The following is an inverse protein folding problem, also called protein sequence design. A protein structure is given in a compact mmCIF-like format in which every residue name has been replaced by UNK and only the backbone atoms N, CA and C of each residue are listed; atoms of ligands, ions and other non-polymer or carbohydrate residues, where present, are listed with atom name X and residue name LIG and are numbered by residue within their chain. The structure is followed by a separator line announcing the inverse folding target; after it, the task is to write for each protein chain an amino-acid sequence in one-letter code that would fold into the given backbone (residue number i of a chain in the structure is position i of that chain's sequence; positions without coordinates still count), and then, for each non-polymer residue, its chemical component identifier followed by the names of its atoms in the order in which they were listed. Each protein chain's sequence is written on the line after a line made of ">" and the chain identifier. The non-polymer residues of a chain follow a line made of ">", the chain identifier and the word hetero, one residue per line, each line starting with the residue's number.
data_IF_854619353722
#
_entry.id   IF_854619353722
#
_cell.length_a   1.000
_cell.length_b   1.000
_cell.length_c   1.000
_cell.angle_alpha   90.00
_cell.angle_beta   90.00
_cell.angle_gamma   90.00
#
_symmetry.space_group_name_H-M   'P 1'
#
loop_
_entity.id
_entity.type
_entity.pdbx_description
1 polymer ?
#
# COMPACT_ATOMS: atom_id res chain seq x y z
N UNK A 1 20.52 -11.04 -2.85
CA UNK A 1 18.67 -11.37 -3.24
C UNK A 1 18.35 -10.24 -2.76
N UNK A 2 17.77 -9.34 -3.73
CA UNK A 2 17.68 -8.02 -3.26
C UNK A 2 15.94 -8.28 -2.80
N UNK A 3 15.98 -7.29 -1.61
CA UNK A 3 14.85 -7.51 -0.82
C UNK A 3 13.29 -6.95 -1.30
N UNK A 4 13.67 -6.30 -3.00
CA UNK A 4 12.86 -6.06 -3.65
C UNK A 4 11.83 -7.52 -3.60
N UNK A 5 12.56 -8.46 -4.47
CA UNK A 5 12.08 -9.49 -5.18
C UNK A 5 11.19 -10.56 -3.99
N UNK A 6 11.74 -10.34 -3.12
CA UNK A 6 11.51 -10.66 -1.88
C UNK A 6 9.91 -11.09 -1.12
N UNK A 7 9.88 -9.24 -1.32
CA UNK A 7 8.88 -8.84 -0.15
C UNK A 7 7.62 -8.13 -1.25
N UNK A 8 8.53 -6.97 -2.07
CA UNK A 8 7.82 -6.36 -2.74
C UNK A 8 6.77 -7.31 -3.85
N UNK A 9 7.72 -8.28 -4.65
CA UNK A 9 6.97 -8.74 -5.77
C UNK A 9 5.69 -9.41 -5.19
N UNK A 10 5.71 -10.48 -4.14
CA UNK A 10 4.32 -10.79 -3.82
C UNK A 10 3.43 -9.95 -3.05
N UNK A 11 4.16 -8.89 -2.32
CA UNK A 11 2.89 -7.94 -2.26
C UNK A 11 2.02 -7.08 -2.77
N UNK A 12 3.01 -6.71 -4.28
CA UNK A 12 1.84 -5.94 -5.00
C UNK A 12 0.95 -7.35 -6.04
N UNK A 13 1.67 -8.76 -5.80
CA UNK A 13 0.82 -9.72 -6.58
C UNK A 13 -0.87 -9.69 -5.86
N UNK A 14 -0.56 -9.90 -4.30
CA UNK A 14 -1.46 -10.27 -3.38
C UNK A 14 -2.72 -8.78 -3.44
N UNK A 15 -2.13 -7.60 -3.79
CA UNK A 15 -2.77 -6.60 -3.27
C UNK A 15 -3.02 -6.20 -4.71
N UNK A 16 -2.56 -6.67 -5.88
CA UNK A 16 -3.20 -6.59 -7.47
C UNK A 16 -4.55 -7.89 -7.60
N UNK A 17 -4.36 -8.94 -6.90
CA UNK A 17 -5.27 -9.86 -7.07
C UNK A 17 -6.70 -9.59 -6.22
N UNK A 18 -6.29 -8.66 -4.80
CA UNK A 18 -7.56 -8.92 -4.19
C UNK A 18 -8.54 -7.62 -4.71
N UNK A 19 -7.54 -6.83 -5.14
CA UNK A 19 -8.60 -5.29 -5.96
C UNK A 19 -8.91 -6.03 -7.56
N UNK A 20 -8.57 -6.91 -8.15
CA UNK A 20 -9.44 -7.40 -9.17
C UNK A 20 -10.59 -8.21 -8.81
N UNK A 21 -10.24 -8.98 -7.76
CA UNK A 21 -11.39 -9.34 -7.38
C UNK A 21 -12.76 -9.07 -6.86
N UNK A 22 -12.48 -7.96 -6.17
CA UNK A 22 -13.30 -6.67 -6.03
C UNK A 22 -14.10 -6.24 -6.88
N UNK A 23 -13.14 -6.03 -7.90
CA UNK A 23 -13.34 -5.42 -9.45
C UNK A 23 -14.54 -5.98 -9.87
N UNK A 24 -14.15 -6.97 -10.06
CA UNK A 24 -15.02 -8.43 -10.77
C UNK A 24 -15.92 -8.87 -10.00
N UNK A 25 -16.39 -8.88 -9.07
CA UNK A 25 -17.61 -8.70 -8.23
C UNK A 25 -18.80 -7.95 -8.12
N UNK A 26 -17.86 -6.77 -8.00
CA UNK A 26 -18.57 -5.28 -8.22
C UNK A 26 -19.06 -5.16 -9.49
N UNK A 27 -17.97 -5.55 -10.81
CA UNK A 27 -19.12 -5.58 -11.97
C UNK A 27 -19.71 -6.83 -12.50
N UNK A 28 -19.64 -7.82 -11.59
CA UNK A 28 -20.99 -8.59 -12.06
C UNK A 28 -22.38 -8.13 -11.74
N UNK A 29 -22.10 -7.12 -10.31
CA UNK A 29 -23.55 -6.97 -9.69
C UNK A 29 -23.81 -5.76 -10.13
N UNK A 30 -23.07 -4.57 -10.67
CA UNK A 30 -23.73 -3.36 -11.13
C UNK A 30 -23.26 -3.60 -12.94
N UNK A 31 -22.87 -4.66 -13.84
CA UNK A 31 -23.01 -4.54 -15.17
C UNK A 31 -22.25 -3.25 -16.03
N UNK A 32 -20.84 -2.93 -15.80
CA UNK A 32 -20.10 -2.72 -16.21
C UNK A 32 -19.90 -3.13 -17.86
N UNK A 33 -19.96 -1.80 -18.67
CA UNK A 33 -18.99 -2.37 -20.05
C UNK A 33 -17.59 -3.29 -19.88
N UNK A 34 -17.41 -3.89 -20.49
CA UNK A 34 -16.05 -4.70 -20.82
C UNK A 34 -14.82 -3.51 -20.70
N UNK A 35 -15.07 -2.18 -21.80
CA UNK A 35 -14.00 -0.92 -22.07
C UNK A 35 -13.12 -0.84 -20.77
N UNK A 36 -14.64 -0.04 -19.80
CA UNK A 36 -14.23 0.69 -18.46
C UNK A 36 -13.48 -0.20 -17.62
N UNK A 37 -14.01 -1.60 -17.68
CA UNK A 37 -13.72 -2.58 -16.45
C UNK A 37 -11.85 -2.95 -17.10
N UNK A 38 -11.64 -3.08 -17.94
CA UNK A 38 -10.46 -3.33 -18.79
C UNK A 38 -9.19 -1.80 -18.35
N UNK A 39 -9.71 -0.78 -18.49
CA UNK A 39 -9.24 0.53 -18.35
C UNK A 39 -8.96 0.44 -16.88
N UNK A 40 -10.03 0.20 -16.13
CA UNK A 40 -9.42 0.57 -14.41
C UNK A 40 -8.20 -0.51 -14.01
N UNK A 41 -8.35 -1.79 -14.51
CA UNK A 41 -7.42 -2.65 -14.14
C UNK A 41 -6.15 -1.81 -14.96
N UNK A 42 -5.99 -1.64 -16.14
CA UNK A 42 -5.01 -0.78 -16.45
C UNK A 42 -3.99 0.26 -15.24
N UNK A 43 -5.24 0.64 -15.04
CA UNK A 43 -4.86 2.36 -13.37
C UNK A 43 -4.66 1.08 -12.85
N UNK A 44 -5.09 0.64 -12.22
CA UNK A 44 -4.47 0.32 -10.74
C UNK A 44 -3.54 -0.39 -10.75
N UNK A 45 -2.99 -1.20 -12.09
CA UNK A 45 -1.75 -1.96 -12.24
C UNK A 45 -0.76 -0.79 -12.32
N UNK A 46 -0.59 0.65 -13.33
CA UNK A 46 0.10 1.29 -13.04
C UNK A 46 -0.10 2.25 -11.64
N UNK A 47 -0.78 2.07 -10.93
CA UNK A 47 -0.64 3.14 -9.70
C UNK A 47 0.05 2.06 -8.58
N UNK A 48 -0.05 0.76 -8.78
CA UNK A 48 0.69 0.02 -7.54
C UNK A 48 1.94 -0.03 -7.88
N UNK A 49 1.99 -0.17 -9.66
CA UNK A 49 3.76 0.02 -9.72
C UNK A 49 4.47 1.39 -9.18
N UNK A 50 3.86 2.01 -8.98
CA UNK A 50 4.54 3.48 -8.84
C UNK A 50 4.06 3.75 -7.53
N UNK A 51 3.34 3.36 -6.56
CA UNK A 51 3.19 2.72 -5.19
C UNK A 51 4.88 1.86 -4.40
N UNK A 52 4.90 0.95 -5.07
CA UNK A 52 6.27 -0.06 -4.84
C UNK A 52 7.40 0.60 -5.39
N UNK A 53 7.43 1.79 -6.97
CA UNK A 53 9.06 2.84 -7.17
C UNK A 53 8.87 3.48 -5.70
N UNK A 54 8.04 4.80 -5.11
CA UNK A 54 8.05 5.02 -4.30
C UNK A 54 8.46 4.23 -2.87
N UNK A 55 8.15 3.77 -2.39
CA UNK A 55 8.29 2.96 -1.36
C UNK A 55 9.84 2.30 -1.28
N UNK A 56 10.27 1.83 -3.13
CA UNK A 56 11.87 1.94 -3.19
C UNK A 56 12.85 2.93 -3.09
N UNK A 57 12.55 4.14 -3.21
CA UNK A 57 12.58 5.20 -3.20
C UNK A 57 12.90 5.19 -2.00
N UNK A 58 12.01 5.37 -1.21
CA UNK A 58 12.00 5.96 0.54
C UNK A 58 12.84 4.76 0.96
N UNK A 59 12.65 3.82 0.91
CA UNK A 59 13.60 2.92 1.27
C UNK A 59 15.32 3.36 1.32
N UNK A 60 15.89 4.18 0.18
CA UNK A 60 16.95 4.89 0.18
C UNK A 60 17.61 5.75 1.30
N UNK A 61 16.51 6.35 2.03
CA UNK A 61 16.71 7.41 2.95
C UNK A 61 16.69 6.53 4.18
N UNK A 62 17.80 6.67 4.80
CA UNK A 62 17.64 6.23 6.39
C UNK A 62 17.28 7.19 7.23
N UNK A 63 15.90 6.71 7.41
CA UNK A 63 15.34 7.46 8.47
C UNK A 63 15.58 6.80 9.52
N UNK A 64 16.34 7.85 10.46
CA UNK A 64 16.43 7.41 12.27
C UNK A 64 15.66 6.83 12.70
N UNK A 65 14.08 7.49 12.27
CA UNK A 65 12.73 6.84 12.53
C UNK A 65 12.03 6.16 11.71
N UNK A 66 11.13 4.86 12.27
CA UNK A 66 10.39 4.81 11.33
C UNK A 66 9.07 5.29 10.89
N UNK A 67 8.87 6.26 12.02
CA UNK A 67 7.35 7.40 11.63
C UNK A 67 7.98 8.30 10.71
N UNK A 68 9.24 8.44 10.53
CA UNK A 68 9.71 9.90 9.64
C UNK A 68 9.51 9.23 8.13
N UNK A 69 9.76 7.74 7.75
CA UNK A 69 9.72 6.91 6.60
C UNK A 69 8.29 7.14 6.23
N UNK A 70 7.28 6.98 7.64
CA UNK A 70 5.95 6.79 7.04
C UNK A 70 5.35 7.78 6.52
N UNK A 71 5.89 9.06 7.41
CA UNK A 71 5.09 10.12 7.25
C UNK A 71 5.68 10.71 5.75
N UNK A 72 6.85 10.84 5.35
CA UNK A 72 7.27 10.68 3.85
C UNK A 72 6.58 9.95 2.99
N UNK A 73 6.52 8.59 3.13
CA UNK A 73 5.09 8.01 2.50
C UNK A 73 4.06 8.59 2.08
N UNK A 74 3.38 8.62 3.14
CA UNK A 74 2.30 9.37 3.12
C UNK A 74 2.08 10.44 2.66
N UNK A 75 3.17 11.64 2.58
CA UNK A 75 3.03 12.71 1.75
C UNK A 75 2.80 12.73 0.58
N UNK A 76 3.99 11.65 -0.26
CA UNK A 76 4.16 11.47 -1.71
C UNK A 76 2.71 10.62 -1.99
N UNK A 77 2.82 9.89 -1.60
CA UNK A 77 1.63 8.78 -2.22
C UNK A 77 0.20 9.14 -2.15
N UNK A 78 -0.48 9.95 -1.15
CA UNK A 78 -1.56 10.53 -0.85
C UNK A 78 -1.81 11.87 -2.39
N UNK A 79 -0.98 12.71 -2.88
CA UNK A 79 -1.56 13.36 -3.72
C UNK A 79 -1.35 12.30 -4.86
N UNK A 80 -0.81 11.52 -5.47
CA UNK A 80 -0.44 10.40 -6.37
C UNK A 80 -1.61 9.76 -6.58
N UNK A 81 -2.43 9.16 -5.32
CA UNK A 81 -3.46 8.41 -5.46
C UNK A 81 -4.72 9.52 -5.26
N UNK A 82 -4.55 11.05 -5.12
CA UNK A 82 -5.60 11.65 -5.49
C UNK A 82 -5.59 11.55 -7.28
N UNK A 83 -4.62 12.11 -7.34
CA UNK A 83 -3.94 12.36 -8.96
C UNK A 83 -4.77 11.15 -9.55
N UNK A 84 -4.38 9.71 -9.82
CA UNK A 84 -4.93 8.58 -10.37
C UNK A 84 -6.54 8.97 -10.43
N UNK A 85 -7.02 8.96 -8.97
CA UNK A 85 -8.75 8.38 -9.15
C UNK A 85 -9.14 9.57 -9.66
N UNK A 86 -7.96 10.94 -10.09
CA UNK A 86 -9.02 11.82 -10.35
C UNK A 86 -8.77 11.54 -12.13
N UNK A 87 -7.61 11.34 -12.57
CA UNK A 87 -7.47 10.74 -13.91
C UNK A 87 -8.55 9.83 -14.39
N UNK A 88 -8.69 8.60 -13.21
CA UNK A 88 -9.26 8.17 -13.66
C UNK A 88 -10.61 7.72 -13.39
N UNK A 89 -11.34 9.34 -12.88
CA UNK A 89 -12.94 8.72 -12.79
C UNK A 89 -13.47 7.97 -11.51
N UNK A 90 -12.45 8.00 -10.58
CA UNK A 90 -12.81 6.58 -10.15
C UNK A 90 -14.05 7.04 -9.38
N UNK A 91 -14.26 8.32 -8.86
CA UNK A 91 -15.19 8.76 -7.75
C UNK A 91 -15.65 10.03 -8.92
N UNK A 92 -17.56 10.23 -8.07
CA UNK A 92 -17.78 11.23 -8.65
C UNK A 92 -17.32 12.75 -7.97
N UNK A 93 -16.65 13.52 -8.40
CA UNK A 93 -15.47 14.87 -7.49
C UNK A 93 -16.55 16.03 -7.14
N UNK A 94 -16.70 15.46 -5.88
CA UNK A 94 -17.60 16.71 -4.60
C UNK A 94 -16.50 16.06 -3.30
N UNK A 95 -16.39 17.56 -2.72
CA UNK A 95 -16.14 17.45 -1.36
C UNK A 95 -16.07 16.52 -0.52
N UNK A 96 -17.70 15.99 -0.01
CA UNK A 96 -18.06 14.94 0.75
C UNK A 96 -17.10 13.62 0.16
N UNK A 97 -16.98 13.23 -1.46
CA UNK A 97 -16.59 12.04 -1.45
C UNK A 97 -14.80 12.23 -1.60
N UNK A 98 -14.32 13.11 -1.74
CA UNK A 98 -13.22 13.42 -1.11
C UNK A 98 -12.55 13.17 0.41
N UNK A 99 -13.60 13.88 1.30
CA UNK A 99 -13.01 14.11 2.74
C UNK A 99 -13.23 12.59 2.97
N UNK A 100 -14.15 11.89 2.13
CA UNK A 100 -14.49 9.92 2.84
C UNK A 100 -13.35 8.79 2.29
N UNK A 101 -12.97 9.56 1.18
CA UNK A 101 -11.84 8.60 0.52
C UNK A 101 -10.64 9.22 1.45
N UNK A 102 -10.04 10.42 1.98
CA UNK A 102 -9.22 10.53 2.31
C UNK A 102 -9.18 9.74 3.95
N UNK A 103 -10.63 10.28 4.70
CA UNK A 103 -10.78 9.58 5.73
C UNK A 103 -10.08 8.10 5.87
N UNK A 104 -10.91 7.11 4.85
CA UNK A 104 -10.50 6.13 4.76
C UNK A 104 -9.37 5.87 4.41
N UNK A 105 -8.27 6.36 3.43
CA UNK A 105 -7.22 6.32 3.53
C UNK A 105 -6.23 6.27 4.35
N UNK A 106 -6.33 7.48 5.49
CA UNK A 106 -5.55 7.42 6.34
C UNK A 106 -6.02 6.42 7.44
N UNK A 107 -7.15 5.90 7.40
CA UNK A 107 -7.63 4.67 8.72
C UNK A 107 -7.00 3.31 7.69
N UNK A 108 -6.46 3.22 6.91
CA UNK A 108 -5.89 1.65 5.96
C UNK A 108 -4.30 2.24 6.57
N UNK A 109 -4.08 3.64 6.34
CA UNK A 109 -2.07 3.38 6.28
C UNK A 109 -2.18 3.50 7.49
N UNK A 110 -2.91 3.95 9.13
CA UNK A 110 -2.68 3.46 10.33
C UNK A 110 -2.60 1.97 11.01
N UNK A 111 -3.59 1.33 9.63
CA UNK A 111 -3.70 -0.02 9.76
C UNK A 111 -2.40 -0.88 9.90
N UNK A 112 -2.51 -0.79 8.46
CA UNK A 112 -0.94 -1.35 8.01
C UNK A 112 0.30 -0.64 8.90
N UNK A 113 0.11 0.12 9.37
CA UNK A 113 1.60 1.03 10.31
C UNK A 113 1.62 0.49 11.11
N UNK A 114 0.13 0.30 12.16
CA UNK A 114 0.07 -0.72 13.46
C UNK A 114 0.85 -2.47 13.16
N UNK A 115 0.41 -3.19 11.99
CA UNK A 115 0.55 -4.71 11.61
C UNK A 115 2.36 -4.36 11.61
N UNK A 116 2.74 -3.51 10.76
CA UNK A 116 4.46 -3.46 10.30
C UNK A 116 5.04 -2.99 11.69
N UNK A 117 4.44 -2.39 12.90
CA UNK A 117 5.29 -2.06 14.29
C UNK A 117 5.24 -2.89 14.57
N UNK A 118 3.92 -3.74 15.10
CA UNK A 118 3.70 -4.69 16.12
C UNK A 118 5.10 -6.17 14.83
N UNK A 119 4.97 -6.20 14.15
CA UNK A 119 5.75 -7.75 13.43
C UNK A 119 6.99 -7.02 13.54
N UNK A 120 7.90 -5.45 13.47
CA UNK A 120 9.07 -5.06 13.71
C UNK A 120 9.51 -5.25 14.79
N UNK A 121 8.40 -4.91 15.90
CA UNK A 121 8.82 -5.12 17.35
C UNK A 121 8.99 -6.74 17.74
N UNK A 122 8.23 -7.81 16.94
CA UNK A 122 8.15 -8.52 17.56
C UNK A 122 9.61 -9.58 17.14
N UNK A 123 10.15 -8.80 15.53
CA UNK A 123 11.69 -9.71 15.24
C UNK A 123 12.68 -9.37 16.34
N UNK A 124 12.51 -8.11 16.50
CA UNK A 124 13.36 -7.35 17.63
C UNK A 124 13.36 -8.51 18.65
N UNK A 125 12.13 -9.17 19.46
CA UNK A 125 12.26 -9.23 20.72
C UNK A 125 12.56 -10.96 20.38
N UNK A 126 12.34 -11.66 18.92
CA UNK A 126 12.72 -12.75 19.03
C UNK A 126 14.50 -12.66 18.78
N UNK A 127 15.07 -11.60 18.40
CA UNK A 127 16.38 -11.67 17.87
C UNK A 127 16.85 -11.70 19.28
N UNK A 128 16.42 -10.41 20.25
CA UNK A 128 17.20 -10.44 21.93
C UNK A 128 16.76 -11.97 22.16
N UNK A 129 15.63 -12.48 22.06
CA UNK A 129 15.49 -13.78 22.93
C UNK A 129 16.51 -14.93 22.37
N UNK A 130 16.84 -14.73 21.16
CA UNK A 130 18.50 -15.58 20.53
C UNK A 130 19.23 -15.47 21.15
N UNK A 131 19.97 -14.26 21.35
CA UNK A 131 20.66 -13.32 21.73
C UNK A 131 20.94 -13.99 23.49
N UNK A 132 20.04 -13.79 24.21
CA UNK A 132 20.09 -14.22 25.60
C UNK A 132 20.35 -15.57 25.61
N UNK A 133 19.86 -16.48 24.52
CA UNK A 133 20.29 -18.09 24.93
C UNK A 133 21.34 -18.29 24.66
N UNK A 134 22.02 -17.68 23.57
CA UNK A 134 23.08 -17.87 22.96
C UNK A 134 24.52 -17.33 24.48
N UNK A 135 24.10 -16.04 24.86
CA UNK A 135 24.50 -15.77 25.44
C UNK A 135 24.74 -16.38 27.09
N UNK A 136 24.14 -17.49 27.10
CA UNK A 136 23.61 -18.10 28.57
C UNK A 136 24.17 -19.73 28.35
N UNK A 137 24.59 -20.25 26.98
CA UNK A 137 25.22 -21.55 26.79
C UNK A 137 26.81 -21.39 26.59
#
# INVERSE_FOLDING_TARGET
>A
MNKFLRTYLPAFSMAFTFIILYATISNIIAGYSKDRFCFFILQVFVYLMVSVIVDWLLSFIDFSKYIYHFIAEMIILYPITIGVAFIGKWFAFSAINITWYSCVYILIMIAIHCYFYHISKRQADEINNFLKLRNKR
#
